data_IF_451855529950
#
_entry.id   IF_451855529950
#
_cell.length_a   1.000
_cell.length_b   1.000
_cell.length_c   1.000
_cell.angle_alpha   90.00
_cell.angle_beta   90.00
_cell.angle_gamma   90.00
#
_symmetry.space_group_name_H-M   'P 1'
#
loop_
_entity.id
_entity.type
_entity.pdbx_description
1 polymer ?
#
# COMPACT_ATOMS: atom_id res chain seq x y z
N UNK A 1 -3.91 -10.89 1.29
CA UNK A 1 -3.11 -9.76 2.24
C UNK A 1 -4.06 -9.08 3.13
N UNK A 2 -5.45 -8.67 2.25
CA UNK A 2 -6.37 -7.91 3.05
C UNK A 2 -7.10 -9.17 3.75
N UNK A 3 -7.49 -10.19 3.29
CA UNK A 3 -8.81 -11.00 3.33
C UNK A 3 -8.32 -11.98 4.43
N UNK A 4 -6.50 -11.77 4.53
CA UNK A 4 -5.86 -13.22 5.54
C UNK A 4 -5.37 -12.62 6.82
N UNK A 5 -4.97 -11.18 6.93
CA UNK A 5 -4.87 -10.21 8.01
C UNK A 5 -5.59 -9.61 9.02
N UNK A 6 -7.04 -9.38 8.18
CA UNK A 6 -7.86 -8.86 9.46
C UNK A 6 -9.60 -9.32 9.08
N UNK A 7 -10.27 -9.61 9.70
CA UNK A 7 -11.68 -9.87 9.93
C UNK A 7 -13.01 -8.49 10.02
N UNK A 8 -13.05 -8.23 8.99
CA UNK A 8 -14.91 -7.94 8.63
C UNK A 8 -14.51 -5.74 9.62
N UNK A 9 -13.79 -5.40 8.53
CA UNK A 9 -14.52 -3.47 8.52
C UNK A 9 -13.50 -2.93 8.51
N UNK A 10 -13.59 -2.33 7.36
CA UNK A 10 -12.10 -1.26 6.65
C UNK A 10 -12.74 -0.03 6.34
N UNK A 11 -11.41 0.82 6.44
CA UNK A 11 -11.50 1.55 5.59
C UNK A 11 -10.68 2.01 4.43
N UNK A 12 -10.99 2.82 3.59
CA UNK A 12 -10.45 3.07 2.21
C UNK A 12 -9.84 4.63 2.09
N UNK A 13 -8.79 4.95 2.01
CA UNK A 13 -8.50 5.94 1.38
C UNK A 13 -7.63 5.87 0.34
N UNK A 14 -8.17 6.96 -0.58
CA UNK A 14 -7.37 6.94 -2.20
C UNK A 14 -7.54 8.27 -2.66
N UNK A 15 -6.40 8.76 -3.60
CA UNK A 15 -6.37 9.83 -4.46
C UNK A 15 -6.04 9.43 -6.12
N UNK A 16 -7.34 9.10 -6.42
CA UNK A 16 -7.71 9.25 -7.93
C UNK A 16 -6.70 10.29 -8.82
N UNK A 17 -5.98 9.83 -9.75
CA UNK A 17 -5.64 10.01 -10.96
C UNK A 17 -6.74 9.49 -11.56
N UNK A 18 -7.21 10.02 -13.15
CA UNK A 18 -7.88 9.34 -13.97
C UNK A 18 -6.91 8.11 -14.68
N UNK A 19 -7.72 7.11 -14.22
CA UNK A 19 -6.85 5.55 -14.79
C UNK A 19 -6.46 4.70 -14.33
N UNK A 20 -6.72 4.90 -12.75
CA UNK A 20 -5.81 3.55 -11.72
C UNK A 20 -7.32 2.76 -10.35
N UNK A 21 -7.07 1.65 -10.82
CA UNK A 21 -7.40 0.52 -10.04
C UNK A 21 -8.32 0.29 -8.68
N UNK A 22 -9.48 1.45 -8.63
CA UNK A 22 -10.38 1.41 -7.92
C UNK A 22 -11.47 0.40 -8.04
N UNK A 23 -11.60 0.76 -9.20
CA UNK A 23 -12.90 -0.89 -10.25
C UNK A 23 -12.48 -2.24 -9.33
N UNK A 24 -11.49 -2.24 -9.31
CA UNK A 24 -10.61 -3.44 -9.18
C UNK A 24 -10.50 -3.96 -7.90
N UNK A 25 -10.23 -3.46 -7.56
CA UNK A 25 -10.12 -3.34 -5.66
C UNK A 25 -11.76 -3.40 -4.98
N UNK A 26 -12.53 -2.56 -5.71
CA UNK A 26 -14.05 -2.42 -5.18
C UNK A 26 -14.87 -3.79 -5.60
N UNK A 27 -14.50 -3.98 -6.69
CA UNK A 27 -15.39 -5.55 -6.91
C UNK A 27 -14.77 -6.72 -5.97
N UNK A 28 -13.77 -7.07 -6.10
CA UNK A 28 -13.41 -7.85 -4.62
C UNK A 28 -13.83 -8.19 -3.71
N UNK A 29 -14.48 -7.36 -2.85
CA UNK A 29 -14.89 -7.04 -1.64
C UNK A 29 -15.95 -8.39 -0.90
N UNK A 30 -16.57 -8.83 -2.03
CA UNK A 30 -18.04 -8.97 -1.81
C UNK A 30 -17.39 -10.86 -1.75
N UNK A 31 -16.56 -11.31 -2.47
CA UNK A 31 -16.25 -12.96 -2.37
C UNK A 31 -15.41 -13.53 -1.12
N UNK A 32 -15.10 -12.30 0.05
CA UNK A 32 -14.36 -13.25 0.95
C UNK A 32 -14.83 -12.86 2.85
N UNK A 33 -16.37 -12.25 2.46
CA UNK A 33 -16.53 -11.55 3.68
C UNK A 33 -16.17 -9.93 4.41
N UNK A 34 -15.22 -9.44 3.09
CA UNK A 34 -14.75 -7.99 3.15
C UNK A 34 -15.71 -7.03 3.09
N UNK A 35 -16.10 -6.07 4.08
CA UNK A 35 -16.72 -5.02 3.96
C UNK A 35 -15.87 -3.53 4.37
N UNK A 36 -16.67 -2.49 3.38
CA UNK A 36 -15.90 -1.02 3.39
C UNK A 36 -17.06 -0.35 3.94
N UNK A 37 -16.23 -0.26 5.48
CA UNK A 37 -17.00 0.89 6.44
C UNK A 37 -17.23 2.26 5.63
N UNK A 38 -15.97 3.24 5.10
CA UNK A 38 -15.67 4.62 4.62
C UNK A 38 -15.04 4.25 3.61
N UNK A 39 -15.14 5.46 2.53
CA UNK A 39 -14.25 5.52 1.71
C UNK A 39 -14.16 7.27 1.66
N UNK A 40 -12.79 7.40 1.53
CA UNK A 40 -12.55 9.15 1.80
C UNK A 40 -11.75 9.13 0.26
N UNK A 41 -12.10 10.01 -0.53
CA UNK A 41 -10.93 10.60 -1.62
C UNK A 41 -9.83 11.55 -1.61
N UNK A 42 -9.02 12.00 -1.55
CA UNK A 42 -8.06 12.46 -1.81
C UNK A 42 -8.03 13.35 -3.07
N UNK A 43 -8.38 14.99 -2.64
CA UNK A 43 -8.41 15.84 -3.99
C UNK A 43 -7.19 16.16 -4.82
N UNK A 44 -6.95 15.99 -6.46
CA UNK A 44 -5.52 16.43 -7.34
C UNK A 44 -4.87 17.09 -6.03
N UNK A 45 -5.51 18.82 -6.06
CA UNK A 45 -4.94 19.32 -5.73
C UNK A 45 -5.47 19.42 -4.00
N UNK A 46 -5.14 19.22 -2.75
CA UNK A 46 -5.81 19.09 -1.12
C UNK A 46 -6.31 21.11 -1.11
N UNK A 47 -6.64 21.47 -0.49
CA UNK A 47 -6.89 22.87 0.28
C UNK A 47 -6.26 22.61 1.72
N UNK A 48 -6.02 23.87 2.10
CA UNK A 48 -5.19 23.54 3.49
C UNK A 48 -6.57 22.91 4.66
N UNK A 49 -5.87 21.84 4.88
CA UNK A 49 -6.81 21.62 6.50
C UNK A 49 -7.94 20.27 5.71
N UNK A 50 -7.43 19.68 4.34
CA UNK A 50 -8.62 18.91 3.55
C UNK A 50 -7.96 17.34 4.57
N UNK A 51 -6.86 17.26 4.72
CA UNK A 51 -6.48 16.12 5.30
C UNK A 51 -6.86 15.86 6.84
N UNK A 52 -7.01 16.99 7.42
CA UNK A 52 -7.74 16.76 8.88
C UNK A 52 -9.19 16.68 8.83
N UNK A 53 -10.26 17.03 7.54
CA UNK A 53 -11.17 16.77 7.37
C UNK A 53 -11.39 14.85 7.28
N UNK A 54 -10.36 14.38 6.19
CA UNK A 54 -10.43 13.21 6.15
C UNK A 54 -10.10 12.11 7.17
N UNK A 55 -9.69 12.65 8.16
CA UNK A 55 -9.11 11.75 9.39
C UNK A 55 -10.14 12.06 10.17
N UNK A 56 -10.63 13.39 10.59
CA UNK A 56 -12.41 13.50 11.27
C UNK A 56 -13.03 12.44 10.46
N UNK A 57 -13.72 12.51 9.36
CA UNK A 57 -14.48 11.38 8.83
C UNK A 57 -14.02 10.12 9.35
N UNK A 58 -12.68 9.63 9.04
CA UNK A 58 -12.02 8.14 9.19
C UNK A 58 -12.78 7.81 10.65
N UNK A 59 -12.55 9.11 11.27
CA UNK A 59 -13.11 8.44 13.08
C UNK A 59 -14.80 8.69 13.42
N UNK A 60 -15.55 8.88 12.62
CA UNK A 60 -16.88 8.78 12.60
C UNK A 60 -17.58 7.10 12.53
N UNK A 61 -16.65 6.38 12.42
CA UNK A 61 -16.45 4.75 12.17
C UNK A 61 -15.69 3.91 13.24
N UNK A 62 -15.45 4.47 14.50
CA UNK A 62 -14.20 3.73 15.97
C UNK A 62 -14.32 2.64 15.66
N UNK A 63 -14.70 1.48 14.96
CA UNK A 63 -14.59 0.19 15.19
C UNK A 63 -13.78 -0.27 14.37
N UNK A 64 -13.75 0.13 12.75
CA UNK A 64 -13.22 0.03 11.38
C UNK A 64 -11.69 0.46 11.99
N UNK A 65 -10.65 0.18 12.16
CA UNK A 65 -9.34 0.74 12.28
C UNK A 65 -8.45 0.64 11.33
N UNK A 66 -8.77 -0.39 10.57
CA UNK A 66 -7.62 -1.11 9.12
C UNK A 66 -8.44 0.13 8.23
N UNK A 67 -7.05 0.91 7.58
CA UNK A 67 -7.20 2.12 6.53
C UNK A 67 -6.05 1.94 5.67
N UNK A 68 -6.90 1.52 4.47
CA UNK A 68 -6.58 1.24 3.20
C UNK A 68 -5.43 1.90 2.21
N UNK A 69 -4.74 2.64 2.40
CA UNK A 69 -3.94 3.56 1.57
C UNK A 69 -3.10 3.74 0.11
N UNK A 70 -4.06 3.74 -1.01
CA UNK A 70 -3.91 4.26 -2.44
C UNK A 70 -3.68 5.62 -2.68
N UNK A 71 -2.42 6.01 -2.38
CA UNK A 71 -1.96 7.22 -2.43
C UNK A 71 -0.39 7.54 -2.77
N UNK A 72 0.03 8.61 -3.14
CA UNK A 72 1.61 9.05 -3.25
C UNK A 72 2.03 9.48 -2.05
N UNK A 73 3.60 9.65 -2.55
CA UNK A 73 4.49 9.73 -0.40
C UNK A 73 3.45 10.97 -0.15
N UNK A 74 3.74 11.77 -0.95
CA UNK A 74 3.38 13.05 0.02
C UNK A 74 1.85 13.51 0.58
N UNK A 75 0.94 13.10 -0.15
CA UNK A 75 -0.26 12.51 0.51
C UNK A 75 -0.24 11.37 1.73
N UNK A 76 0.27 10.39 1.45
CA UNK A 76 0.93 9.73 2.59
C UNK A 76 1.19 10.20 3.80
N UNK A 77 2.04 10.91 3.63
CA UNK A 77 2.88 11.67 4.81
C UNK A 77 2.25 12.80 5.43
N UNK A 78 1.12 13.56 4.80
CA UNK A 78 0.39 14.47 5.22
C UNK A 78 -0.96 13.89 5.62
N UNK A 79 -1.85 12.59 5.47
CA UNK A 79 -2.30 12.18 6.17
C UNK A 79 -2.09 11.81 7.17
N UNK A 80 -0.59 11.16 7.53
CA UNK A 80 0.09 10.67 8.94
C UNK A 80 0.25 11.81 9.80
N UNK A 81 0.60 12.78 9.53
CA UNK A 81 0.70 13.99 9.71
C UNK A 81 -0.28 15.00 10.64
N UNK A 82 -1.56 14.71 9.71
CA UNK A 82 -3.31 14.74 10.19
C UNK A 82 -3.58 13.88 11.31
N UNK A 83 -3.09 12.94 11.30
CA UNK A 83 -3.35 11.83 12.37
C UNK A 83 -2.75 12.18 13.50
N UNK A 84 -1.33 12.18 13.66
CA UNK A 84 -0.60 13.04 15.12
C UNK A 84 -1.10 13.87 15.30
N UNK A 85 -1.55 15.02 14.48
CA UNK A 85 -2.37 16.31 15.09
C UNK A 85 -3.38 16.41 15.63
N UNK A 86 -4.04 15.24 15.93
CA UNK A 86 -5.30 14.73 16.73
C UNK A 86 -5.08 13.56 17.38
N UNK A 87 -3.56 12.88 17.21
CA UNK A 87 -3.29 12.13 18.81
C UNK A 87 -3.96 10.64 18.53
N UNK A 88 -4.13 10.72 17.58
CA UNK A 88 -4.47 9.10 16.99
C UNK A 88 -3.13 8.07 16.90
N UNK A 89 -2.49 8.12 17.35
CA UNK A 89 -1.48 6.65 17.73
C UNK A 89 -1.78 5.65 18.02
N UNK A 90 -1.53 4.68 17.12
CA UNK A 90 -1.87 3.05 17.59
C UNK A 90 -3.26 3.00 16.91
N UNK A 91 -4.07 3.80 16.65
CA UNK A 91 -6.01 3.50 16.25
C UNK A 91 -5.96 3.16 15.80
N UNK A 92 -5.33 3.84 13.97
CA UNK A 92 -5.60 3.28 12.86
C UNK A 92 -4.43 1.90 12.21
N UNK A 93 -4.75 1.19 11.47
CA UNK A 93 -4.14 0.09 11.00
C UNK A 93 -4.16 0.15 9.95
N UNK A 94 -2.70 0.97 9.56
CA UNK A 94 -2.32 1.68 8.24
C UNK A 94 -2.09 0.35 7.42
N UNK A 95 -2.84 0.07 6.04
CA UNK A 95 -2.29 -0.87 4.71
C UNK A 95 -1.75 0.19 3.10
N UNK A 96 -0.39 0.41 3.33
CA UNK A 96 -0.07 1.06 2.00
C UNK A 96 0.39 0.09 0.91
N UNK A 97 -0.14 0.52 -0.12
CA UNK A 97 0.13 0.31 -1.61
C UNK A 97 1.68 0.32 -1.79
N UNK A 98 2.41 -0.21 -2.95
CA UNK A 98 3.59 0.03 -3.23
C UNK A 98 3.89 1.28 -3.79
N UNK A 99 3.13 2.45 -3.75
CA UNK A 99 3.44 4.09 -3.17
C UNK A 99 4.06 4.33 -2.75
N UNK A 100 3.68 3.48 -1.17
CA UNK A 100 4.20 3.83 0.11
C UNK A 100 5.78 3.10 0.31
N UNK A 101 5.70 2.22 -0.20
CA UNK A 101 6.61 0.51 -0.26
C UNK A 101 7.20 0.79 1.15
N UNK A 102 8.17 0.56 1.27
CA UNK A 102 9.61 0.69 2.24
C UNK A 102 10.64 2.14 2.92
N UNK A 103 10.00 3.03 2.17
CA UNK A 103 10.22 5.06 2.20
C UNK A 103 10.14 5.21 3.24
N UNK A 104 11.47 5.91 3.86
CA UNK A 104 11.21 6.56 5.35
C UNK A 104 10.74 7.96 4.97
N UNK A 105 10.76 7.96 3.79
CA UNK A 105 10.22 9.75 3.62
C UNK A 105 8.83 9.94 4.16
N UNK A 106 7.70 9.02 3.84
CA UNK A 106 6.20 9.14 4.32
C UNK A 106 6.13 9.08 5.99
N UNK A 107 7.27 8.28 6.35
CA UNK A 107 6.67 8.35 7.78
C UNK A 107 7.79 8.92 8.94
N UNK A 108 9.24 9.99 8.24
CA UNK A 108 9.75 10.57 8.70
C UNK A 108 9.39 12.23 9.66
N UNK A 109 9.12 12.07 10.99
CA UNK A 109 8.34 12.87 12.20
C UNK A 109 7.21 12.46 12.56
N UNK A 110 6.78 10.98 12.04
CA UNK A 110 5.45 10.74 12.04
C UNK A 110 5.64 9.30 12.67
N UNK A 111 6.35 8.57 12.94
CA UNK A 111 6.83 7.44 13.34
C UNK A 111 5.82 6.90 14.12
N UNK A 112 5.24 7.33 15.20
CA UNK A 112 4.47 6.20 16.08
C UNK A 112 3.35 6.57 15.81
N UNK A 113 3.10 7.23 14.42
CA UNK A 113 1.49 7.27 14.10
C UNK A 113 1.86 5.71 12.77
N UNK A 114 2.83 5.74 12.23
CA UNK A 114 3.12 4.85 11.76
C UNK A 114 3.53 3.16 11.55
N UNK A 115 3.61 3.13 13.43
CA UNK A 115 4.15 1.71 13.79
C UNK A 115 2.93 0.89 13.76
N UNK A 116 3.68 -0.60 12.87
CA UNK A 116 2.55 -1.41 13.04
C UNK A 116 1.76 -1.03 11.36
N UNK A 117 2.45 -0.10 10.75
CA UNK A 117 1.59 0.03 9.33
C UNK A 117 2.35 -1.33 8.45
N UNK A 118 1.37 -1.82 7.65
CA UNK A 118 1.96 -3.07 6.61
C UNK A 118 1.86 -2.77 5.49
N UNK A 119 2.93 -2.86 4.49
CA UNK A 119 2.76 -1.95 3.08
C UNK A 119 3.50 -3.08 2.40
N UNK A 120 3.31 -2.90 1.16
CA UNK A 120 3.48 -3.96 -0.05
C UNK A 120 4.46 -3.26 -1.15
N UNK A 121 5.11 -4.20 -1.35
CA UNK A 121 6.35 -3.54 -2.43
C UNK A 121 6.50 -4.99 -3.63
N UNK A 122 6.42 -4.67 -4.89
CA UNK A 122 7.08 -5.34 -5.88
C UNK A 122 8.42 -5.93 -5.65
N UNK A 123 8.35 -7.45 -5.25
CA UNK A 123 9.63 -7.99 -5.46
C UNK A 123 10.80 -7.43 -6.17
N UNK A 124 11.53 -7.04 -5.56
CA UNK A 124 12.97 -6.38 -6.14
C UNK A 124 14.13 -7.27 -5.46
N UNK A 125 15.28 -6.73 -6.63
CA UNK A 125 16.70 -7.16 -6.60
C UNK A 125 17.50 -6.24 -6.71
N UNK A 126 18.29 -5.04 -5.83
CA UNK A 126 19.07 -4.54 -6.11
C UNK A 126 20.22 -4.30 -7.27
N UNK A 127 20.15 -3.93 -8.39
CA UNK A 127 21.30 -3.98 -9.42
C UNK A 127 22.48 -3.40 -8.84
N UNK A 128 23.56 -3.87 -8.92
CA UNK A 128 24.88 -3.47 -8.67
C UNK A 128 25.81 -2.87 -9.57
N UNK A 129 25.55 -2.71 -10.82
CA UNK A 129 25.87 -2.64 -12.31
C UNK A 129 25.29 -0.89 -11.72
N UNK A 130 23.97 -0.71 -11.86
CA UNK A 130 23.15 0.54 -11.55
C UNK A 130 23.75 1.22 -10.45
N UNK A 131 24.30 0.88 -9.17
CA UNK A 131 24.37 1.47 -8.45
C UNK A 131 26.27 2.17 -8.40
N UNK A 132 26.84 1.50 -9.16
CA UNK A 132 28.34 1.74 -9.41
C UNK A 132 28.00 2.92 -10.97
N UNK A 133 27.08 2.38 -11.63
CA UNK A 133 26.51 3.65 -12.48
C UNK A 133 26.01 4.61 -12.26
N UNK A 134 25.16 5.01 -11.18
CA UNK A 134 24.92 6.35 -10.59
C UNK A 134 25.37 7.09 -9.87
N UNK A 135 26.49 6.09 -8.96
CA UNK A 135 27.26 6.50 -7.98
C UNK A 135 28.56 7.22 -9.17
N UNK A 136 28.86 6.78 -10.10
CA UNK A 136 30.08 7.68 -10.67
C UNK A 136 29.26 8.78 -11.26
N UNK A 137 28.66 8.94 -11.46
CA UNK A 137 27.69 10.42 -12.15
C UNK A 137 28.33 11.80 -11.52
N UNK A 138 28.91 12.52 -12.44
CA UNK A 138 29.14 13.74 -12.03
C UNK A 138 28.37 14.94 -12.71
N UNK A 139 28.72 16.06 -12.44
CA UNK A 139 28.08 17.12 -13.30
C UNK A 139 29.16 17.22 -14.63
N UNK A 140 30.40 16.79 -14.19
CA UNK A 140 31.18 16.40 -15.11
C UNK A 140 30.94 15.33 -16.80
N UNK A 141 30.82 14.34 -16.03
CA UNK A 141 30.71 13.18 -17.21
C UNK A 141 28.66 12.75 -17.68
N UNK A 142 27.93 13.76 -16.82
CA UNK A 142 26.29 13.26 -17.02
C UNK A 142 26.01 14.71 -18.04
N UNK A 143 26.37 15.14 -18.80
CA UNK A 143 26.02 16.52 -19.49
C UNK A 143 24.54 16.04 -20.55
N UNK A 144 24.39 14.63 -20.45
CA UNK A 144 23.17 14.28 -21.65
C UNK A 144 21.97 14.22 -20.83
N UNK A 145 21.97 14.75 -19.27
CA UNK A 145 21.05 14.87 -18.57
C UNK A 145 20.77 16.06 -18.20
N UNK A 146 19.50 16.88 -19.00
CA UNK A 146 19.07 18.13 -18.49
C UNK A 146 18.44 18.69 -16.98
N UNK A 147 18.36 18.06 -16.17
CA UNK A 147 17.83 17.42 -15.31
C UNK A 147 18.55 17.32 -14.13
N UNK A 148 19.84 17.32 -14.58
CA UNK A 148 21.28 16.71 -13.19
C UNK A 148 21.58 17.63 -12.88
N UNK A 149 21.61 18.76 -13.25
CA UNK A 149 21.77 20.30 -12.53
C UNK A 149 21.13 20.28 -11.50
N UNK A 150 19.71 20.35 -11.49
CA UNK A 150 18.62 20.75 -10.69
C UNK A 150 18.99 19.17 -9.84
N UNK A 151 18.71 18.04 -9.67
CA UNK A 151 19.24 17.37 -9.12
C UNK A 151 20.24 17.26 -8.56
N UNK A 152 21.19 17.84 -8.44
CA UNK A 152 22.53 18.03 -7.65
C UNK A 152 22.65 19.11 -6.39
N UNK A 153 21.82 19.75 -7.29
CA UNK A 153 21.91 21.42 -6.10
C UNK A 153 20.84 20.67 -5.13
N UNK A 154 20.04 20.05 -5.30
CA UNK A 154 18.50 19.40 -4.36
C UNK A 154 19.34 18.43 -3.22
N UNK A 155 20.01 17.62 -3.82
CA UNK A 155 20.51 16.42 -3.43
C UNK A 155 22.10 16.67 -2.46
N UNK A 156 22.90 18.03 -2.81
CA UNK A 156 23.80 18.35 -1.70
C UNK A 156 23.37 19.46 -1.10
N UNK A 157 22.32 19.63 -1.31
CA UNK A 157 22.03 21.17 -0.58
C UNK A 157 22.44 22.20 -0.71
N UNK A 158 22.88 22.29 -2.06
CA UNK A 158 23.59 23.31 -2.85
C UNK A 158 23.55 24.12 -4.07
N UNK A 159 24.13 25.17 -4.07
CA UNK A 159 23.71 26.03 -5.52
C UNK A 159 24.74 26.75 -7.05
N UNK A 160 24.47 25.42 -7.77
CA UNK A 160 25.48 25.57 -9.01
C UNK A 160 25.79 27.54 -9.56
N UNK A 161 26.23 28.26 -8.77
CA UNK A 161 26.45 29.55 -9.79
C UNK A 161 24.99 30.27 -9.73
N UNK A 162 25.52 31.61 -9.52
CA UNK A 162 24.21 32.58 -8.95
C UNK A 162 23.89 33.00 -10.29
N UNK A 163 22.55 33.36 -10.95
CA UNK A 163 21.71 33.80 -11.44
C UNK A 163 20.67 35.43 -10.42
N UNK A 164 21.55 35.42 -9.56
CA UNK A 164 20.20 36.24 -8.21
C UNK A 164 21.42 36.71 -7.25
N UNK A 165 21.02 37.77 -6.82
CA UNK A 165 21.99 38.73 -5.96
C UNK A 165 22.30 37.30 -4.65
N UNK A 166 23.32 38.09 -4.39
CA UNK A 166 24.66 37.23 -3.16
C UNK A 166 23.55 37.88 -2.19
N UNK A 167 22.53 36.51 -1.96
CA UNK A 167 22.38 35.99 0.01
C UNK A 167 23.30 35.16 0.50
N UNK A 168 23.76 35.63 1.52
CA UNK A 168 25.70 35.24 1.96
C UNK A 168 25.21 33.85 2.52
N UNK A 169 23.93 33.39 2.63
CA UNK A 169 24.29 32.10 3.40
C UNK A 169 23.86 30.57 2.44
N UNK A 170 24.07 30.31 1.51
CA UNK A 170 23.80 29.03 0.32
C UNK A 170 25.19 28.63 0.67
N UNK A 171 25.30 27.85 0.54
CA UNK A 171 26.52 26.63 0.40
C UNK A 171 26.58 26.61 -1.36
N UNK A 172 27.73 26.96 -1.84
CA UNK A 172 28.35 26.73 -3.09
C UNK A 172 28.62 25.55 -3.45
N UNK A 173 28.09 25.04 -4.61
CA UNK A 173 28.54 23.58 -4.71
C UNK A 173 30.07 23.65 -5.68
N UNK A 174 30.78 22.54 -5.65
CA UNK A 174 31.97 22.50 -5.73
C UNK A 174 32.15 21.75 -6.90
N UNK A 175 31.11 20.57 -7.10
CA UNK A 175 31.39 20.49 -8.63
C UNK A 175 32.23 18.62 -8.05
N UNK A 176 32.84 18.65 -6.92
CA UNK A 176 33.71 17.56 -6.85
C UNK A 176 32.80 16.84 -5.75
N UNK A 177 31.69 16.77 -5.28
CA UNK A 177 30.69 16.00 -4.58
C UNK A 177 30.68 14.76 -5.54
N UNK A 178 30.28 13.55 -4.26
CA UNK A 178 29.90 12.28 -4.62
C UNK A 178 28.61 11.95 -4.12
N UNK A 179 27.99 11.09 -4.75
CA UNK A 179 26.73 10.57 -4.57
C UNK A 179 27.28 9.21 -3.62
N UNK A 180 26.56 9.23 -2.90
CA UNK A 180 26.58 8.35 -1.70
C UNK A 180 28.04 8.41 -0.92
N UNK A 181 28.27 9.18 -1.22
CA UNK A 181 29.38 9.41 0.46
C UNK A 181 29.49 11.17 0.81
N UNK A 182 29.06 12.30 -0.36
CA UNK A 182 28.64 13.28 0.66
C UNK A 182 27.12 13.65 0.36
N UNK A 183 26.51 12.48 0.20
CA UNK A 183 24.77 12.57 0.31
C UNK A 183 24.14 11.33 0.21
N UNK A 184 23.16 11.22 0.89
CA UNK A 184 22.52 10.01 1.13
C UNK A 184 22.16 9.42 -0.32
N UNK A 185 22.30 7.76 -0.41
CA UNK A 185 21.90 7.31 -1.68
C UNK A 185 21.37 5.95 -0.69
N UNK A 186 20.09 5.70 -1.67
CA UNK A 186 19.69 3.87 -1.72
C UNK A 186 18.92 4.11 -2.87
N UNK A 187 19.31 2.66 -4.06
CA UNK A 187 18.66 2.15 -4.72
C UNK A 187 16.94 2.76 -5.27
N UNK A 188 16.13 3.22 -5.57
CA UNK A 188 15.23 3.01 -6.00
C UNK A 188 14.28 1.88 -6.00
N UNK A 189 13.30 0.89 -5.61
CA UNK A 189 13.34 -0.05 -5.64
C UNK A 189 12.17 -0.49 -7.07
N UNK A 190 12.23 0.43 -7.86
CA UNK A 190 11.33 0.42 -9.42
C UNK A 190 12.62 0.23 -10.38
N UNK A 191 13.85 0.82 -9.90
CA UNK A 191 15.04 0.58 -10.68
C UNK A 191 15.31 -0.97 -11.60
N UNK A 192 14.86 -2.08 -11.36
CA UNK A 192 15.20 -3.45 -11.91
C UNK A 192 13.84 -3.45 -13.14
N UNK A 193 12.86 -2.63 -12.98
CA UNK A 193 11.83 -3.30 -13.55
C UNK A 193 12.27 -2.13 -14.07
N UNK A 194 12.56 -0.83 -14.51
CA UNK A 194 12.96 0.00 -15.35
C UNK A 194 14.08 -0.76 -16.96
N UNK A 195 14.90 -0.66 -16.02
CA UNK A 195 15.91 -1.86 -16.85
C UNK A 195 15.61 -3.13 -17.68
N UNK A 196 14.55 -4.06 -16.79
CA UNK A 196 14.05 -5.09 -18.03
C UNK A 196 12.86 -4.59 -18.61
N UNK A 197 12.37 -3.43 -18.35
CA UNK A 197 11.31 -2.63 -19.21
C UNK A 197 11.91 -2.12 -21.24
N UNK A 198 13.24 -1.39 -20.38
CA UNK A 198 14.00 -1.50 -21.75
C UNK A 198 14.62 -2.55 -22.31
N UNK A 199 15.18 -3.64 -21.79
CA UNK A 199 15.34 -4.59 -22.29
C UNK A 199 14.46 -5.82 -22.91
N UNK A 200 13.33 -5.45 -22.29
CA UNK A 200 11.93 -6.10 -23.32
C UNK A 200 12.00 -5.51 -24.62
N UNK A 201 11.71 -4.43 -24.75
CA UNK A 201 11.64 -3.66 -25.86
C UNK A 201 12.81 -3.71 -27.12
N UNK A 202 14.39 -4.06 -26.56
CA UNK A 202 15.84 -4.61 -26.68
C UNK A 202 15.57 -6.20 -27.51
N UNK A 203 15.18 -6.67 -26.75
CA UNK A 203 14.65 -8.36 -26.75
C UNK A 203 13.53 -8.46 -28.14
N UNK A 204 12.46 -7.28 -27.76
CA UNK A 204 11.32 -7.63 -29.17
C UNK A 204 12.21 -7.08 -30.46
N UNK A 205 13.15 -5.82 -30.22
CA UNK A 205 13.77 -5.46 -31.69
C UNK A 205 14.62 -6.73 -32.62
N UNK A 206 15.26 -7.12 -31.48
CA UNK A 206 15.86 -8.39 -31.73
C UNK A 206 15.71 -9.74 -32.49
N UNK A 207 14.58 -9.90 -31.80
CA UNK A 207 13.81 -11.20 -32.46
C UNK A 207 12.91 -10.58 -33.99
N UNK A 208 12.11 -9.39 -33.65
CA UNK A 208 11.87 -9.16 -34.87
C UNK A 208 12.80 -9.03 -36.32
N UNK A 209 14.23 -8.45 -35.72
CA UNK A 209 15.32 -8.13 -36.69
C UNK A 209 15.92 -9.76 -37.18
N UNK A 210 15.90 -10.56 -36.38
CA UNK A 210 16.19 -11.81 -36.76
C UNK A 210 15.06 -12.76 -37.64
N UNK A 211 14.02 -11.98 -37.66
CA UNK A 211 13.19 -12.91 -38.51
C UNK A 211 12.66 -12.11 -39.42
N UNK A 212 12.94 -10.88 -39.79
CA UNK A 212 12.84 -9.92 -40.76
C UNK A 212 13.99 -9.70 -42.07
N UNK A 213 15.59 -9.58 -41.41
CA UNK A 213 16.87 -8.98 -41.61
C UNK A 213 17.77 -10.05 -41.89
N UNK A 214 17.49 -11.23 -41.74
CA UNK A 214 17.77 -12.50 -41.67
C UNK A 214 19.61 -12.31 -41.85
N UNK A 215 20.73 -12.02 -41.67
CA UNK A 215 22.12 -11.82 -42.06
C UNK A 215 22.44 -10.61 -42.27
N UNK A 216 21.48 -9.78 -42.03
CA UNK A 216 21.66 -7.80 -42.13
C UNK A 216 22.28 -7.59 -41.22
N UNK A 217 23.60 -6.72 -40.95
CA UNK A 217 24.36 -6.11 -40.25
C UNK A 217 23.58 -4.72 -40.03
N UNK A 218 22.59 -4.13 -38.57
CA UNK A 218 22.02 -3.14 -38.87
C UNK A 218 20.74 -3.11 -39.20
N UNK A 219 20.19 -1.69 -39.47
CA UNK A 219 18.61 -2.03 -39.65
C UNK A 219 18.89 -2.20 -41.06
N UNK A 220 17.80 -3.25 -41.77
CA UNK A 220 17.34 -3.72 -42.74
C UNK A 220 16.43 -2.67 -43.39
N UNK A 221 15.92 -2.61 -45.01
CA UNK A 221 14.74 -1.87 -45.52
C UNK A 221 13.29 -2.13 -44.99
N UNK A 222 13.00 -3.73 -44.62
CA UNK A 222 11.88 -3.51 -44.07
C UNK A 222 11.32 -3.26 -42.14
N UNK A 223 12.45 -2.61 -41.29
CA UNK A 223 12.71 -2.60 -40.63
C UNK A 223 12.80 -0.54 -40.62
N UNK A 224 12.62 -0.73 -41.63
CA UNK A 224 13.34 1.40 -41.43
C UNK A 224 11.64 1.77 -41.30
N UNK A 225 10.16 1.28 -41.48
CA UNK A 225 8.63 2.03 -40.73
C UNK A 225 8.60 0.53 -40.42
N UNK A 226 8.17 0.43 -39.28
CA UNK A 226 8.30 -0.81 -38.20
C UNK A 226 6.81 -0.75 -38.09
N UNK A 227 5.38 -1.23 -38.51
CA UNK A 227 4.46 -1.60 -37.95
C UNK A 227 4.29 -1.53 -36.25
N UNK A 228 3.31 -1.03 -35.66
CA UNK A 228 3.44 -1.01 -34.35
C UNK A 228 2.81 -2.26 -33.75
N UNK A 229 1.93 -2.51 -34.84
CA UNK A 229 0.89 -3.88 -34.23
C UNK A 229 1.99 -5.10 -34.46
N UNK A 230 2.25 -5.31 -35.42
CA UNK A 230 3.72 -6.25 -35.58
C UNK A 230 4.89 -6.35 -34.24
N UNK A 231 5.36 -4.92 -34.24
CA UNK A 231 6.19 -4.84 -33.13
C UNK A 231 5.45 -4.93 -31.46
N UNK A 232 4.44 -4.80 -31.27
CA UNK A 232 3.18 -5.45 -30.47
C UNK A 232 3.24 -6.85 -29.91
N UNK A 233 3.02 -7.45 -31.25
CA UNK A 233 3.12 -9.03 -31.35
C UNK A 233 5.01 -9.27 -30.86
N UNK A 234 6.26 -8.80 -30.82
CA UNK A 234 7.42 -8.83 -30.98
C UNK A 234 7.35 -9.02 -29.08
N UNK A 235 6.83 -7.85 -28.83
CA UNK A 235 7.10 -7.32 -27.45
C UNK A 235 6.07 -8.44 -26.40
N UNK A 236 5.03 -8.78 -26.86
CA UNK A 236 4.09 -9.64 -25.66
C UNK A 236 5.00 -11.44 -26.41
N UNK A 237 5.82 -11.42 -26.41
CA UNK A 237 6.49 -12.77 -26.97
C UNK A 237 7.76 -13.49 -26.29
N UNK A 238 8.53 -12.14 -25.67
CA UNK A 238 9.40 -12.10 -24.76
C UNK A 238 9.58 -12.75 -23.87
N UNK A 239 10.47 -13.53 -24.02
CA UNK A 239 10.89 -14.55 -23.01
C UNK A 239 12.65 -14.30 -22.45
N UNK A 240 13.16 -13.75 -21.62
CA UNK A 240 14.49 -13.38 -21.37
C UNK A 240 14.67 -13.39 -19.80
N UNK A 241 16.20 -13.84 -19.15
CA UNK A 241 16.07 -13.22 -17.65
C UNK A 241 16.33 -12.34 -17.92
N UNK A 242 15.69 -11.69 -16.96
CA UNK A 242 15.95 -9.85 -16.42
C UNK A 242 17.28 -9.87 -15.95
N UNK A 243 17.14 -8.26 -15.60
CA UNK A 243 18.82 -7.64 -14.48
C UNK A 243 19.20 -9.00 -13.35
N UNK A 244 17.97 -9.14 -12.97
CA UNK A 244 17.84 -9.43 -11.64
C UNK A 244 17.87 -11.31 -11.41
N UNK A 245 17.99 -11.77 -12.89
CA UNK A 245 17.88 -13.45 -12.92
C UNK A 245 16.82 -13.63 -12.60
N UNK A 246 15.69 -12.97 -12.92
CA UNK A 246 14.38 -13.48 -12.66
C UNK A 246 13.50 -13.51 -14.14
N UNK A 247 12.63 -14.47 -14.62
CA UNK A 247 11.86 -14.64 -16.40
C UNK A 247 11.03 -13.29 -15.94
N UNK A 248 11.64 -12.61 -17.38
CA UNK A 248 10.70 -11.41 -17.39
C UNK A 248 9.82 -11.75 -18.92
N UNK A 249 8.43 -12.39 -19.31
CA UNK A 249 7.99 -12.73 -19.36
C UNK A 249 6.25 -12.20 -19.50
N UNK A 250 5.43 -11.77 -20.24
CA UNK A 250 3.62 -11.43 -20.88
C UNK A 250 2.73 -12.36 -20.28
N UNK A 251 2.03 -11.70 -19.71
CA UNK A 251 0.52 -12.61 -20.21
C UNK A 251 -0.16 -12.45 -21.24
N UNK A 252 -1.60 -12.86 -21.36
CA UNK A 252 -2.10 -12.38 -22.62
C UNK A 252 -2.45 -10.99 -22.61
N UNK A 253 -2.80 -10.37 -21.18
CA UNK A 253 -3.30 -8.96 -21.44
C UNK A 253 -1.66 -7.94 -21.22
N UNK A 254 -0.85 -8.46 -21.35
CA UNK A 254 0.80 -7.45 -21.70
C UNK A 254 1.02 -7.45 -19.90
N UNK A 255 0.22 -8.02 -19.28
CA UNK A 255 0.70 -8.11 -17.81
C UNK A 255 2.18 -9.02 -17.03
N UNK A 256 3.09 -8.40 -16.62
CA UNK A 256 4.29 -9.42 -16.32
C UNK A 256 3.99 -9.79 -14.88
N UNK A 257 4.19 -11.10 -14.70
CA UNK A 257 3.83 -12.26 -13.50
C UNK A 257 3.90 -11.23 -12.03
N UNK A 258 3.05 -10.58 -11.30
CA UNK A 258 2.87 -10.00 -10.09
C UNK A 258 3.97 -10.88 -8.67
N UNK A 259 4.86 -10.20 -8.24
CA UNK A 259 5.01 -10.99 -7.03
C UNK A 259 5.68 -9.67 -5.91
N UNK A 260 5.37 -9.93 -4.89
CA UNK A 260 5.33 -8.93 -4.05
C UNK A 260 6.17 -9.13 -2.32
N UNK A 261 7.17 -8.51 -2.08
CA UNK A 261 7.07 -8.39 -0.28
C UNK A 261 5.99 -7.68 0.08
N UNK A 262 6.24 -7.88 1.42
CA UNK A 262 5.16 -7.49 2.14
C UNK A 262 5.94 -7.06 3.71
N UNK A 263 6.04 -5.25 3.41
CA UNK A 263 6.55 -5.05 5.29
C UNK A 263 5.69 -4.71 6.19
N UNK A 264 6.29 -4.52 7.41
CA UNK A 264 5.83 -3.93 8.51
C UNK A 264 6.58 -3.22 9.01
N UNK A 265 6.36 -1.82 9.67
CA UNK A 265 6.80 -0.49 10.13
C UNK A 265 6.92 -0.93 11.55
N UNK A 266 8.66 -1.19 12.20
CA UNK A 266 8.17 -1.59 13.33
C UNK A 266 9.25 -0.56 14.03
N UNK A 267 8.61 -0.53 15.31
CA UNK A 267 9.57 0.49 16.17
C UNK A 267 10.39 -0.87 17.25
N UNK A 268 11.17 -0.43 17.30
CA UNK A 268 12.58 -1.11 18.60
C UNK A 268 13.36 -0.16 19.57
N UNK A 269 13.35 -0.26 20.36
CA UNK A 269 14.06 0.14 21.70
C UNK A 269 14.92 1.23 20.83
N UNK A 270 15.64 0.66 19.46
CA UNK A 270 16.92 1.42 19.31
C UNK A 270 17.04 1.97 18.10
N UNK A 271 15.83 1.69 17.09
CA UNK A 271 15.53 1.57 15.61
C UNK A 271 14.11 1.45 15.16
N UNK A 272 13.66 1.97 13.78
CA UNK A 272 12.91 2.10 13.22
C UNK A 272 12.95 1.55 11.80
N UNK A 273 12.34 0.23 11.58
CA UNK A 273 12.32 -0.52 9.99
C UNK A 273 11.62 -0.77 9.64
N UNK A 274 11.04 -0.98 8.18
CA UNK A 274 10.94 -1.79 7.80
C UNK A 274 10.91 -3.06 7.68
N UNK A 275 10.48 -4.06 8.35
CA UNK A 275 10.95 -5.78 8.48
C UNK A 275 9.83 -6.51 7.43
N UNK A 276 10.38 -7.60 6.42
CA UNK A 276 10.04 -8.14 5.61
C UNK A 276 9.20 -9.01 6.76
N UNK A 277 7.80 -9.48 6.34
CA UNK A 277 7.08 -10.37 7.39
C UNK A 277 6.27 -11.14 6.33
N UNK A 278 6.28 -11.33 5.46
CA UNK A 278 5.96 -12.43 4.72
C UNK A 278 6.33 -11.46 2.55
N UNK A 279 5.46 -12.44 1.70
CA UNK A 279 5.35 -12.71 0.75
C UNK A 279 4.15 -12.92 -0.37
N UNK A 280 3.83 -12.60 -1.39
CA UNK A 280 2.94 -12.69 -2.52
C UNK A 280 3.58 -12.68 -3.50
N UNK A 281 2.92 -13.98 -3.73
CA UNK A 281 3.36 -15.20 -5.08
C UNK A 281 2.20 -15.48 -5.76
N UNK A 282 1.36 -15.05 -6.27
CA UNK A 282 -0.27 -16.23 -6.22
C UNK A 282 -1.33 -16.19 -5.23
N UNK A 283 -0.91 -16.37 -4.47
CA UNK A 283 -1.18 -16.71 -2.41
C UNK A 283 0.05 -15.97 -1.63
N UNK A 284 -1.01 -15.31 -0.41
CA UNK A 284 -0.22 -15.07 0.52
C UNK A 284 0.54 -16.03 1.26
N UNK A 285 1.26 -15.51 1.79
CA UNK A 285 2.25 -16.32 3.18
C UNK A 285 2.69 -15.07 3.90
N UNK A 286 2.11 -15.09 5.22
CA UNK A 286 2.47 -14.06 5.96
C UNK A 286 3.36 -14.84 7.35
N UNK A 287 4.50 -14.18 8.21
CA UNK A 287 4.74 -14.83 9.80
C UNK A 287 4.30 -13.98 10.12
N UNK A 288 3.00 -14.05 10.87
CA UNK A 288 2.26 -13.24 11.98
C UNK A 288 3.15 -13.26 13.58
N UNK A 289 3.88 -14.54 13.40
CA UNK A 289 4.83 -14.29 14.73
C UNK A 289 6.28 -13.27 15.06
N UNK A 290 6.13 -12.70 13.53
CA UNK A 290 7.53 -11.69 13.06
C UNK A 290 6.69 -9.93 13.20
N UNK A 291 5.27 -10.20 13.13
CA UNK A 291 4.65 -8.98 13.56
C UNK A 291 4.62 -8.06 14.63
N UNK A 292 4.51 -6.98 14.51
CA UNK A 292 4.86 -6.32 15.67
C UNK A 292 3.54 -4.86 15.70
N UNK A 293 2.58 -4.94 16.34
CA UNK A 293 1.73 -3.81 16.94
C UNK A 293 2.16 -2.86 17.32
N UNK A 294 1.03 -1.47 16.99
CA UNK A 294 1.11 -0.34 18.44
C UNK A 294 1.08 -1.07 19.87
N UNK A 295 1.75 -0.90 20.99
CA UNK A 295 1.62 -1.11 22.49
C UNK A 295 2.85 -2.71 22.38
N UNK A 296 2.94 -3.01 21.55
CA UNK A 296 3.94 -3.99 21.59
C UNK A 296 3.00 -5.53 21.38
N UNK A 297 1.56 -4.90 21.05
CA UNK A 297 0.77 -6.39 20.91
C UNK A 297 1.15 -7.19 19.57
N UNK A 298 1.10 -9.08 20.28
CA UNK A 298 1.44 -9.40 18.90
C UNK A 298 0.44 -10.01 18.56
N UNK A 299 -0.86 -9.87 18.90
CA UNK A 299 -2.19 -10.02 17.97
C UNK A 299 -2.35 -8.76 17.50
N UNK A 300 -3.61 -9.03 16.62
CA UNK A 300 -3.72 -7.80 15.37
C UNK A 300 -5.15 -7.52 16.00
N UNK A 301 -4.95 -5.97 15.97
CA UNK A 301 -6.37 -5.42 16.89
C UNK A 301 -7.67 -5.55 15.94
N UNK A 302 -8.81 -6.04 16.68
CA UNK A 302 -9.69 -6.19 15.77
C UNK A 302 -10.53 -4.76 15.44
N UNK A 303 -10.66 -4.79 13.48
CA UNK A 303 -11.25 -4.24 12.82
C UNK A 303 -12.56 -4.35 12.43
N UNK A 304 -13.54 -3.86 13.38
CA UNK A 304 -14.71 -4.72 12.65
C UNK A 304 -16.00 -3.19 12.58
N UNK A 305 -16.95 -3.69 11.60
CA UNK A 305 -18.14 -2.49 11.32
C UNK A 305 -18.75 -2.73 12.97
N UNK A 306 -19.56 -3.78 13.33
CA UNK A 306 -20.29 -3.64 14.51
C UNK A 306 -19.25 -5.01 15.38
N UNK A 307 -19.59 -4.14 16.21
CA UNK A 307 -18.99 -5.46 17.88
C UNK A 307 -20.12 -6.52 17.91
N UNK A 308 -19.27 -7.73 18.42
CA UNK A 308 -20.27 -8.80 19.11
C UNK A 308 -21.33 -8.60 19.80
N UNK A 309 -22.26 -8.65 19.69
CA UNK A 309 -23.88 -8.26 20.24
C UNK A 309 -23.20 -9.20 22.04
N UNK A 310 -23.94 -8.52 23.10
CA UNK A 310 -23.27 -9.20 24.19
C UNK A 310 -24.83 -10.21 24.59
N UNK A 311 -24.79 -11.15 25.59
CA UNK A 311 -25.89 -12.26 25.73
C UNK A 311 -27.09 -11.79 26.14
N UNK A 312 -28.09 -12.11 25.46
CA UNK A 312 -29.57 -11.42 25.48
C UNK A 312 -29.66 -10.62 24.77
N UNK A 313 -28.87 -10.21 23.29
CA UNK A 313 -28.70 -9.26 22.63
C UNK A 313 -28.83 -10.42 21.15
N UNK A 314 -29.69 -9.82 20.45
CA UNK A 314 -30.12 -10.29 18.84
C UNK A 314 -29.55 -9.52 17.64
N UNK A 315 -28.20 -9.76 16.97
CA UNK A 315 -28.08 -8.56 15.57
C UNK A 315 -29.12 -8.89 14.76
N UNK A 316 -29.05 -7.12 14.67
CA UNK A 316 -30.13 -6.84 13.67
C UNK A 316 -29.27 -6.09 12.37
N UNK A 317 -29.39 -6.42 11.16
CA UNK A 317 -28.17 -6.24 9.86
C UNK A 317 -28.75 -4.92 9.39
N UNK A 318 -27.54 -4.21 9.27
CA UNK A 318 -27.57 -3.19 8.37
C UNK A 318 -28.52 -3.16 6.75
N UNK A 319 -29.82 -3.01 6.49
CA UNK A 319 -30.00 -2.98 5.43
C UNK A 319 -28.95 -2.06 4.42
N UNK A 320 -28.89 -2.69 3.00
CA UNK A 320 -27.45 -2.13 2.20
C UNK A 320 -26.18 -2.21 2.77
N UNK A 321 -25.64 -3.06 3.99
CA UNK A 321 -24.46 -2.88 4.63
C UNK A 321 -24.23 -4.64 5.00
N UNK A 322 -23.82 -5.55 4.52
CA UNK A 322 -24.04 -6.86 5.33
C UNK A 322 -23.49 -7.08 6.41
N UNK A 323 -22.48 -6.68 6.53
CA UNK A 323 -20.97 -6.92 7.93
C UNK A 323 -21.58 -5.98 8.96
N UNK A 324 -22.66 -5.18 8.99
CA UNK A 324 -22.95 -4.21 9.54
C UNK A 324 -24.21 -4.35 10.44
N UNK A 325 -24.29 -4.33 11.84
CA UNK A 325 -25.84 -4.94 12.64
C UNK A 325 -25.53 -4.38 13.88
N UNK A 326 -26.98 -4.09 14.22
CA UNK A 326 -26.96 -3.14 15.11
C UNK A 326 -27.54 -4.36 16.47
N UNK A 327 -27.28 -4.29 17.68
CA UNK A 327 -27.20 -5.17 18.72
C UNK A 327 -28.89 -4.33 19.59
N UNK A 328 -29.57 -5.41 19.42
CA UNK A 328 -31.23 -5.21 19.85
C UNK A 328 -31.23 -6.22 20.87
N UNK A 329 -31.85 -5.41 22.31
CA UNK A 329 -32.02 -6.41 23.06
C UNK A 329 -33.08 -6.93 22.98
N UNK A 330 -33.34 -8.84 23.53
CA UNK A 330 -34.39 -9.04 23.78
C UNK A 330 -35.59 -8.76 24.68
N UNK A 331 -36.52 -8.31 24.43
CA UNK A 331 -37.78 -7.30 25.11
C UNK A 331 -38.52 -8.65 25.73
N UNK A 332 -39.21 -8.16 27.37
CA UNK A 332 -40.21 -9.03 27.42
C UNK A 332 -40.19 -10.51 28.05
N UNK A 333 -40.71 -10.91 27.61
CA UNK A 333 -40.69 -12.82 28.25
C UNK A 333 -39.74 -13.65 26.64
N UNK A 334 -38.96 -12.46 25.98
CA UNK A 334 -38.28 -13.35 24.74
C UNK A 334 -36.49 -13.02 25.47
N UNK A 335 -36.36 -14.36 25.09
CA UNK A 335 -35.03 -14.71 25.29
C UNK A 335 -34.00 -14.98 24.01
N UNK A 336 -32.63 -14.80 23.81
CA UNK A 336 -31.67 -15.20 23.09
C UNK A 336 -31.72 -16.39 22.29
N UNK A 337 -32.12 -17.18 21.46
CA UNK A 337 -32.00 -18.51 21.03
C UNK A 337 -30.68 -18.61 20.39
N UNK A 338 -30.46 -17.60 19.12
CA UNK A 338 -29.26 -17.30 18.27
C UNK A 338 -29.05 -16.06 18.39
N UNK A 339 -28.09 -15.87 17.32
CA UNK A 339 -27.33 -14.55 17.15
C UNK A 339 -28.69 -13.26 16.45
N UNK A 340 -29.14 -14.43 15.95
CA UNK A 340 -30.03 -13.14 14.74
C UNK A 340 -31.79 -12.86 15.42
N UNK A 341 -32.19 -13.94 16.51
CA UNK A 341 -33.44 -14.32 17.16
C UNK A 341 -33.31 -14.02 18.12
N UNK A 342 -35.02 -13.41 18.53
CA UNK A 342 -35.30 -13.70 19.74
C UNK A 342 -36.81 -14.33 19.80
N UNK A 343 -36.69 -15.30 20.61
CA UNK A 343 -38.14 -16.22 20.96
C UNK A 343 -38.24 -15.82 22.34
N UNK A 344 -39.90 -16.41 22.96
CA UNK A 344 -40.38 -16.26 23.50
C UNK A 344 -40.42 -17.46 24.58
N UNK A 345 -40.22 -17.01 25.97
CA UNK A 345 -39.68 -18.20 26.63
C UNK A 345 -41.17 -19.17 26.83
N UNK A 346 -40.93 -20.63 27.01
CA UNK A 346 -42.09 -21.42 27.32
C UNK A 346 -42.93 -21.20 28.32
N UNK A 347 -44.48 -21.55 28.03
CA UNK A 347 -45.33 -21.34 29.66
C UNK A 347 -44.75 -21.90 30.71
N UNK A 348 -44.60 -21.18 31.74
CA UNK A 348 -43.81 -21.50 33.45
C UNK A 348 -42.55 -20.94 33.56
N UNK A 349 -42.34 -20.35 32.46
CA UNK A 349 -40.60 -19.70 32.37
C UNK A 349 -40.69 -18.41 32.33
N UNK A 350 -39.45 -18.28 32.65
CA UNK A 350 -39.28 -16.26 32.57
C UNK A 350 -37.11 -16.45 31.71
N UNK A 351 -36.95 -15.12 30.88
CA UNK A 351 -35.82 -15.03 30.68
C UNK A 351 -35.31 -14.65 31.81
N UNK A 352 -33.84 -15.02 31.99
CA UNK A 352 -33.03 -14.76 33.29
C UNK A 352 -32.92 -12.63 33.02
N UNK A 353 -32.87 -12.61 34.93
CA UNK A 353 -32.71 -11.17 34.55
C UNK A 353 -31.17 -10.40 33.91
N UNK A 354 -30.29 -11.10 33.87
CA UNK A 354 -28.85 -10.86 33.19
C UNK A 354 -28.04 -12.40 33.34
N UNK A 355 -27.51 -12.81 31.96
CA UNK A 355 -28.12 -12.56 30.62
C UNK A 355 -29.40 -13.23 30.40
N UNK A 356 -30.54 -12.17 29.56
CA UNK A 356 -31.57 -12.70 29.13
C UNK A 356 -31.53 -14.27 27.34
N UNK A 357 -30.49 -15.05 27.80
CA UNK A 357 -29.88 -15.97 27.50
C UNK A 357 -30.23 -17.45 27.42
N UNK A 358 -31.11 -17.55 28.60
CA UNK A 358 -32.16 -18.43 29.00
C UNK A 358 -33.02 -18.11 29.47
N UNK A 359 -34.10 -19.15 29.92
CA UNK A 359 -35.34 -18.97 30.18
C UNK A 359 -35.31 -20.06 31.71
N UNK A 360 -35.74 -19.71 32.96
CA UNK A 360 -35.59 -20.32 33.90
C UNK A 360 -37.39 -20.25 34.40
N UNK A 361 -37.40 -21.65 35.01
CA UNK A 361 -39.17 -21.81 35.60
C UNK A 361 -39.04 -21.21 36.79
N UNK A 362 -40.74 -20.26 36.67
CA UNK A 362 -41.27 -19.66 37.99
C UNK A 362 -41.61 -20.18 38.76
N UNK A 363 -41.42 -21.61 39.17
CA UNK A 363 -41.74 -22.61 40.06
C UNK A 363 -40.36 -22.87 40.58
N UNK A 364 -39.62 -21.95 41.32
CA UNK A 364 -39.19 -21.81 42.51
C UNK A 364 -39.62 -21.18 43.77
N UNK A 365 -40.66 -22.04 44.76
CA UNK A 365 -40.55 -21.92 45.90
C UNK A 365 -39.72 -22.29 46.75
#
# INVERSE_FOLDING_TARGET
>A
LIYDLFIEGWKLISKFKEGFSLPSFLSFPFAGGVCIAQSQKIPREPRPGEFDKIIKRLLETPNARAVIMFANEDDIRRILEAAKKINQSGHFLWIGSDSWGSKISPVYQQEEIAEGAVTILPKRASIDGFDRYFRSRTLANNRRNVWFAEFWEENFGCKLGSHGKRNSHIKKCTGLERIARDSSYEQEGKVQFVIDAVYSMAYALHNMHKDLCPGYIGLCPRMSTIDGKELLSYIRAVNFNGSAGTPVTFNENGDAPGRYDIFQYQINNKSTEYKIIGHWTNQLHLNVEDMQWANREHTHPASVCSLPCKPGERKKTVKGVPCCWHCERCEGYNYQVDELTCELCPLDQRPNNSPLAQCRSTLSL
#
